data_IF_492507515556
#
_entry.id   IF_492507515556
#
_cell.length_a   1.000
_cell.length_b   1.000
_cell.length_c   1.000
_cell.angle_alpha   90.00
_cell.angle_beta   90.00
_cell.angle_gamma   90.00
#
_symmetry.space_group_name_H-M   'P 1'
#
loop_
_entity.id
_entity.type
_entity.pdbx_description
1 polymer ?
#
# COMPACT_ATOMS: atom_id res chain seq x y z
N UNK A 1 21.67 -13.14 43.73
CA UNK A 1 20.47 -11.94 44.67
C UNK A 1 19.06 -12.65 44.35
N UNK A 2 18.36 -13.17 44.98
CA UNK A 2 17.12 -12.91 44.46
C UNK A 2 15.96 -11.55 44.70
N UNK A 3 15.12 -11.35 44.01
CA UNK A 3 14.28 -10.69 44.46
C UNK A 3 13.05 -11.08 44.44
N UNK A 4 12.04 -11.34 44.98
CA UNK A 4 10.51 -12.29 44.89
C UNK A 4 9.67 -11.39 44.49
N UNK A 5 8.89 -11.87 44.21
CA UNK A 5 7.20 -11.91 43.56
C UNK A 5 6.56 -11.63 44.77
N UNK A 6 5.92 -10.59 44.38
CA UNK A 6 4.50 -10.06 44.83
C UNK A 6 3.54 -9.43 43.82
N UNK A 7 2.89 -10.21 43.17
CA UNK A 7 2.01 -9.42 42.18
C UNK A 7 0.66 -10.01 43.07
N UNK A 8 0.52 -8.90 43.04
CA UNK A 8 -1.64 -8.54 43.11
C UNK A 8 -2.06 -8.49 41.92
N UNK A 9 -3.17 -9.60 41.47
CA UNK A 9 -4.09 -9.85 40.42
C UNK A 9 -4.60 -8.45 40.20
N UNK A 10 -4.57 -7.55 40.05
CA UNK A 10 -5.92 -6.51 39.25
C UNK A 10 -6.51 -6.58 38.65
N UNK A 11 -7.61 -6.69 38.09
CA UNK A 11 -8.38 -7.52 37.06
C UNK A 11 -8.47 -5.94 36.14
N UNK A 12 -7.54 -6.18 34.92
CA UNK A 12 -7.31 -5.22 33.81
C UNK A 12 -8.87 -5.23 33.69
N UNK A 13 -9.18 -3.30 33.47
CA UNK A 13 -10.17 -2.84 32.80
C UNK A 13 -9.92 -2.74 31.07
N UNK A 14 -10.42 -3.12 30.28
CA UNK A 14 -10.14 -2.59 28.89
C UNK A 14 -10.54 -1.22 28.33
N UNK A 15 -9.21 -0.34 29.04
CA UNK A 15 -9.17 0.74 28.46
C UNK A 15 -8.56 0.43 27.43
N UNK A 16 -9.65 0.89 26.08
CA UNK A 16 -9.28 0.91 24.73
C UNK A 16 -8.94 2.47 24.33
N UNK A 17 -7.79 2.61 24.67
CA UNK A 17 -7.18 3.74 24.00
C UNK A 17 -7.42 3.92 22.75
N UNK A 18 -8.42 4.19 21.87
CA UNK A 18 -8.25 4.34 20.83
C UNK A 18 -7.16 5.05 20.28
N UNK A 19 -6.42 4.20 19.88
CA UNK A 19 -5.08 5.18 19.18
C UNK A 19 -5.25 6.00 17.97
N UNK A 20 -5.04 7.37 18.45
CA UNK A 20 -5.33 8.58 17.79
C UNK A 20 -4.75 8.47 16.24
N UNK A 21 -4.67 7.99 15.35
CA UNK A 21 -4.29 7.66 14.55
C UNK A 21 -3.59 9.01 13.36
N UNK A 22 -2.58 9.23 13.28
CA UNK A 22 -1.88 10.47 12.77
C UNK A 22 -2.00 10.32 11.04
N UNK A 23 -2.27 11.64 10.26
CA UNK A 23 -2.12 11.23 8.76
C UNK A 23 -0.61 10.99 8.26
N UNK A 24 0.36 11.53 9.16
CA UNK A 24 1.64 11.45 8.86
C UNK A 24 1.99 9.79 9.34
N UNK A 25 1.61 8.82 9.92
CA UNK A 25 1.48 7.58 9.89
C UNK A 25 0.74 6.65 8.64
N UNK A 26 0.17 7.91 7.93
CA UNK A 26 0.01 6.46 6.63
C UNK A 26 1.05 7.07 5.60
N UNK A 27 1.79 8.46 5.70
CA UNK A 27 2.73 8.08 5.20
C UNK A 27 3.87 7.33 5.08
N UNK A 28 3.86 7.49 6.54
CA UNK A 28 4.99 6.42 7.02
C UNK A 28 4.67 4.69 7.01
N UNK A 29 3.32 4.71 6.57
CA UNK A 29 2.83 3.33 6.25
C UNK A 29 3.18 2.97 4.40
N UNK A 30 3.24 4.18 3.88
CA UNK A 30 3.23 4.31 2.34
C UNK A 30 4.62 4.06 2.28
N UNK A 31 5.67 4.46 2.89
CA UNK A 31 7.21 4.04 2.62
C UNK A 31 7.87 2.84 3.03
N UNK A 32 6.94 2.02 4.34
CA UNK A 32 6.81 0.46 4.23
C UNK A 32 6.80 -0.48 2.88
N UNK A 33 4.95 0.12 2.94
CA UNK A 33 4.89 -0.88 1.30
C UNK A 33 5.45 -0.35 0.04
N UNK A 34 6.28 0.85 0.56
CA UNK A 34 7.20 1.08 -1.02
C UNK A 34 8.71 0.39 -0.85
N UNK A 35 9.12 0.21 0.30
CA UNK A 35 10.35 -0.67 0.55
C UNK A 35 9.99 -2.08 0.50
N UNK A 36 9.01 -2.56 0.97
CA UNK A 36 8.62 -3.92 0.54
C UNK A 36 8.12 -4.43 -0.50
N UNK A 37 7.66 -3.07 -1.70
CA UNK A 37 6.95 -3.25 -2.38
C UNK A 37 7.70 -4.36 -3.61
N UNK A 38 8.78 -4.09 -3.90
CA UNK A 38 9.50 -4.98 -4.71
C UNK A 38 9.07 -7.08 -4.42
N UNK A 39 8.88 -7.60 -2.96
CA UNK A 39 8.86 -8.27 -2.96
C UNK A 39 7.59 -8.97 -2.81
N UNK A 40 6.66 -8.21 -2.67
CA UNK A 40 5.02 -7.78 -2.85
C UNK A 40 4.84 -7.98 -4.60
N UNK A 41 5.26 -7.51 -5.50
CA UNK A 41 4.98 -7.60 -6.58
C UNK A 41 5.95 -8.87 -7.24
N UNK A 42 7.18 -9.21 -6.54
CA UNK A 42 8.06 -10.11 -6.91
C UNK A 42 7.00 -11.72 -7.14
N UNK A 43 6.12 -11.62 -6.06
CA UNK A 43 5.54 -13.44 -5.71
C UNK A 43 4.12 -13.24 -6.39
N UNK A 44 3.34 -12.37 -6.94
CA UNK A 44 2.45 -12.49 -8.08
C UNK A 44 1.19 -13.08 -7.24
N UNK A 45 1.41 -13.64 -5.59
CA UNK A 45 0.21 -13.85 -5.50
C UNK A 45 -0.63 -13.22 -4.62
N UNK A 46 -2.13 -13.51 -5.46
CA UNK A 46 -3.20 -12.52 -5.05
C UNK A 46 -3.50 -11.81 -3.65
N UNK A 47 -4.28 -10.86 -3.49
CA UNK A 47 -4.30 -9.82 -2.37
C UNK A 47 -5.85 -10.52 -1.85
N UNK A 48 -6.15 -10.95 -0.40
CA UNK A 48 -7.04 -11.22 0.49
C UNK A 48 -8.08 -10.47 -0.39
N UNK A 49 -9.52 -10.90 -0.90
CA UNK A 49 -10.77 -9.99 -1.12
C UNK A 49 -11.28 -9.37 0.15
N UNK A 50 -11.33 -10.00 1.33
CA UNK A 50 -11.34 -8.75 2.77
C UNK A 50 -10.50 -7.81 2.84
N UNK A 51 -9.15 -7.54 2.10
CA UNK A 51 -8.26 -6.85 2.54
C UNK A 51 -8.73 -5.71 1.72
N UNK A 52 -9.29 -6.26 0.36
CA UNK A 52 -9.33 -5.11 -1.03
C UNK A 52 -10.78 -4.37 -0.57
N UNK A 53 -11.87 -5.24 -0.18
CA UNK A 53 -13.64 -4.81 0.23
C UNK A 53 -12.97 -3.84 1.62
N UNK A 54 -11.94 -4.47 2.55
CA UNK A 54 -11.76 -3.26 3.84
C UNK A 54 -11.54 -2.28 3.47
N UNK A 55 -10.50 -2.25 2.20
CA UNK A 55 -9.55 -0.72 1.75
C UNK A 55 -10.61 -0.21 1.00
N UNK A 56 -11.22 -0.38 -0.02
CA UNK A 56 -12.42 0.20 -0.51
C UNK A 56 -13.33 0.74 0.52
N UNK A 57 -14.27 -0.18 1.23
CA UNK A 57 -14.68 0.48 2.15
C UNK A 57 -14.23 1.97 3.36
N UNK A 58 -13.06 1.60 3.47
CA UNK A 58 -12.37 2.50 4.80
C UNK A 58 -12.02 3.84 3.99
N UNK A 59 -11.65 3.51 2.39
CA UNK A 59 -11.01 4.85 1.26
C UNK A 59 -12.52 5.39 1.54
N UNK A 60 -13.57 4.70 1.11
CA UNK A 60 -15.00 5.73 0.71
C UNK A 60 -15.40 6.72 1.58
N UNK A 61 -15.88 5.69 2.94
CA UNK A 61 -16.00 6.24 4.29
C UNK A 61 -15.30 7.98 4.37
N UNK A 62 -13.84 7.90 4.14
CA UNK A 62 -13.13 8.26 4.37
C UNK A 62 -13.90 10.16 3.50
N UNK A 63 -12.87 9.38 2.12
CA UNK A 63 -13.63 10.52 1.34
C UNK A 63 -14.88 11.15 1.16
N UNK A 64 -15.98 10.18 1.87
CA UNK A 64 -17.36 10.96 1.94
C UNK A 64 -17.00 11.94 2.78
N UNK A 65 -16.37 11.89 4.31
CA UNK A 65 -16.11 12.71 5.05
C UNK A 65 -15.38 13.54 4.68
N UNK A 66 -14.39 13.96 3.77
CA UNK A 66 -13.78 15.13 3.05
C UNK A 66 -14.78 15.88 2.53
N UNK A 67 -15.69 15.07 1.65
CA UNK A 67 -16.69 16.11 0.42
C UNK A 67 -18.00 16.69 1.15
N UNK A 68 -18.32 16.04 2.67
CA UNK A 68 -19.03 16.58 3.41
C UNK A 68 -17.99 18.37 3.65
N UNK A 69 -16.83 17.72 4.23
CA UNK A 69 -16.16 18.82 4.84
C UNK A 69 -16.25 20.05 3.48
N UNK A 70 -16.09 19.93 2.28
CA UNK A 70 -15.73 20.44 1.34
C UNK A 70 -17.37 21.00 0.92
N UNK A 71 -18.26 20.52 1.01
CA UNK A 71 -19.31 20.91 1.07
C UNK A 71 -20.02 21.97 1.90
N UNK A 72 -19.65 22.13 2.92
CA UNK A 72 -19.50 22.79 3.74
C UNK A 72 -18.54 24.42 3.58
N UNK A 73 -17.99 24.03 2.95
CA UNK A 73 -16.90 25.36 2.39
C UNK A 73 -17.51 26.31 1.28
N UNK A 74 -18.41 25.53 0.19
CA UNK A 74 -19.03 25.97 -0.96
C UNK A 74 -20.42 26.77 -0.41
N UNK A 75 -20.97 26.13 0.77
CA UNK A 75 -22.21 26.78 1.34
C UNK A 75 -21.53 27.77 1.57
N UNK A 76 -20.26 28.07 2.98
CA UNK A 76 -19.84 29.20 3.44
C UNK A 76 -19.73 29.74 2.80
N UNK A 77 -18.62 30.21 1.11
CA UNK A 77 -18.90 30.82 0.11
C UNK A 77 -19.68 31.50 -0.54
N UNK A 78 -20.69 30.50 -0.74
CA UNK A 78 -22.30 30.87 -1.34
C UNK A 78 -23.06 32.27 -0.07
N UNK A 79 -22.50 32.10 1.05
CA UNK A 79 -23.61 32.88 1.89
C UNK A 79 -22.60 34.27 2.12
N UNK A 80 -21.63 34.21 1.14
CA UNK A 80 -20.90 35.70 1.00
C UNK A 80 -20.35 36.56 2.34
N UNK A 81 -20.78 35.58 3.51
CA UNK A 81 -20.21 35.87 4.90
C UNK A 81 -18.55 35.64 5.51
N UNK A 82 -18.00 36.97 5.08
CA UNK A 82 -16.69 36.84 5.49
C UNK A 82 -16.43 35.64 7.47
N UNK A 83 -16.82 36.24 8.26
CA UNK A 83 -16.48 35.48 9.64
C UNK A 83 -16.51 34.32 9.21
N UNK A 84 -18.13 33.33 8.85
CA UNK A 84 -18.29 32.13 8.39
C UNK A 84 -17.78 31.01 7.81
N UNK A 85 -16.55 31.44 6.63
CA UNK A 85 -15.30 31.53 5.85
C UNK A 85 -14.49 31.39 6.86
N UNK A 86 -14.02 32.69 7.85
CA UNK A 86 -12.97 32.52 8.85
C UNK A 86 -12.91 31.11 9.46
N UNK A 87 -14.31 30.89 10.31
CA UNK A 87 -14.64 29.83 11.20
C UNK A 87 -14.24 28.22 10.20
N UNK A 88 -15.06 28.26 9.02
CA UNK A 88 -14.67 27.06 8.35
C UNK A 88 -13.33 26.95 8.06
N UNK A 89 -12.62 27.80 7.86
CA UNK A 89 -11.30 27.76 7.37
C UNK A 89 -10.26 27.46 9.01
N UNK A 90 -10.65 27.37 10.15
CA UNK A 90 -9.88 27.60 11.49
C UNK A 90 -10.43 26.45 11.81
N UNK A 91 -11.62 25.94 11.53
CA UNK A 91 -12.15 24.31 11.51
C UNK A 91 -11.57 23.18 10.88
N UNK A 92 -11.32 23.66 9.55
CA UNK A 92 -11.29 22.55 8.82
C UNK A 92 -9.59 22.79 8.06
N UNK A 93 -9.21 23.10 8.44
CA UNK A 93 -7.37 23.30 8.09
C UNK A 93 -6.77 22.01 7.85
N UNK A 94 -7.18 21.55 9.31
CA UNK A 94 -6.54 20.18 9.48
C UNK A 94 -6.75 19.23 8.18
N UNK A 95 -8.52 18.83 7.83
CA UNK A 95 -9.10 17.87 7.00
C UNK A 95 -8.27 17.99 5.47
N UNK A 96 -7.46 19.32 5.33
CA UNK A 96 -7.00 19.83 3.92
C UNK A 96 -5.92 19.36 4.25
N UNK A 97 -4.92 19.15 5.21
CA UNK A 97 -3.50 18.61 5.33
C UNK A 97 -4.05 16.94 5.08
N UNK A 98 -4.85 16.40 5.84
CA UNK A 98 -5.25 15.02 5.73
C UNK A 98 -5.47 14.48 4.05
N UNK A 99 -6.37 15.19 3.43
CA UNK A 99 -6.29 15.48 1.98
C UNK A 99 -5.35 15.11 1.42
N UNK A 100 -4.42 16.37 1.97
CA UNK A 100 -3.08 16.19 0.83
C UNK A 100 -1.79 14.88 1.44
N UNK A 101 -1.86 14.99 2.70
CA UNK A 101 -0.32 13.77 3.09
C UNK A 101 -1.10 12.23 2.82
N UNK A 102 -2.63 11.85 2.49
CA UNK A 102 -3.06 10.42 2.29
C UNK A 102 -3.17 10.59 1.02
N UNK A 103 -2.15 11.63 -0.19
CA UNK A 103 -2.13 11.28 -1.21
C UNK A 103 -0.92 9.87 -1.35
N UNK A 104 0.09 10.04 -0.82
CA UNK A 104 1.12 9.53 -0.50
C UNK A 104 0.86 7.77 -0.70
N UNK A 105 -0.11 7.19 0.49
CA UNK A 105 -0.67 6.29 0.37
C UNK A 105 -1.32 5.63 -0.40
N UNK A 106 -2.44 6.45 -1.12
CA UNK A 106 -3.14 6.42 -1.65
C UNK A 106 -2.16 6.09 -3.40
N UNK A 107 -1.84 6.77 -3.52
CA UNK A 107 -0.79 6.50 -4.96
C UNK A 107 0.14 5.03 -4.94
N UNK A 108 0.45 4.77 -4.18
CA UNK A 108 1.80 3.69 -3.24
C UNK A 108 0.71 2.65 -3.53
N UNK A 109 -0.29 2.43 -2.64
CA UNK A 109 -1.24 1.42 -2.87
C UNK A 109 -2.26 0.84 -4.62
N UNK A 110 -2.11 2.20 -5.03
CA UNK A 110 -2.73 1.94 -6.45
C UNK A 110 -1.70 1.75 -7.21
N UNK A 111 -0.89 1.49 -7.16
CA UNK A 111 0.78 1.38 -8.13
C UNK A 111 1.17 -0.06 -7.57
N UNK A 112 1.12 -0.37 -6.22
CA UNK A 112 0.89 -2.02 -6.19
C UNK A 112 -0.08 -2.80 -6.53
N UNK A 113 -1.41 -2.21 -6.19
CA UNK A 113 -2.40 -2.96 -6.71
C UNK A 113 -2.41 -3.07 -8.37
N UNK A 114 -2.19 -2.12 -9.36
CA UNK A 114 -1.70 -2.42 -10.75
C UNK A 114 -0.25 -3.28 -10.86
N UNK A 115 0.64 -3.49 -9.89
CA UNK A 115 1.87 -4.15 -10.28
C UNK A 115 1.54 -5.74 -10.10
N UNK A 116 0.61 -5.87 -8.74
CA UNK A 116 0.43 -6.97 -8.23
C UNK A 116 -1.02 -7.72 -9.42
N UNK A 117 -1.50 -7.08 -9.95
CA UNK A 117 -2.56 -7.59 -11.05
C UNK A 117 -2.21 -8.04 -12.17
N UNK A 118 -1.08 -7.12 -12.75
CA UNK A 118 -0.57 -6.88 -14.27
C UNK A 118 0.77 -7.94 -14.03
N UNK A 119 1.46 -8.71 -13.43
CA UNK A 119 2.12 -9.40 -12.83
C UNK A 119 1.78 -10.86 -12.86
N UNK A 120 0.41 -10.73 -12.24
CA UNK A 120 -0.84 -12.52 -12.04
C UNK A 120 -1.82 -12.31 -13.24
N UNK A 121 -1.83 -11.50 -14.14
CA UNK A 121 -2.96 -11.06 -15.09
C UNK A 121 -3.85 -11.36 -14.41
N UNK A 122 -4.22 -10.92 -13.69
CA UNK A 122 -5.38 -10.96 -12.94
C UNK A 122 -5.94 -8.97 -13.68
N UNK A 123 -7.22 -8.26 -13.19
CA UNK A 123 -7.92 -7.34 -13.03
C UNK A 123 -8.81 -7.85 -11.46
N UNK A 124 -8.57 -7.89 -10.59
CA UNK A 124 -9.34 -8.10 -9.02
C UNK A 124 -9.16 -6.57 -8.25
N UNK A 125 -7.90 -6.31 -7.89
CA UNK A 125 -7.45 -4.98 -7.18
C UNK A 125 -7.21 -3.75 -7.88
N UNK A 126 -6.89 -3.77 -8.55
CA UNK A 126 -6.29 -2.48 -9.92
C UNK A 126 -7.58 -1.55 -9.90
N UNK A 127 -8.60 -2.37 -10.21
CA UNK A 127 -9.83 -1.49 -10.67
C UNK A 127 -10.47 -0.54 -9.64
N UNK A 128 -10.19 -1.06 -8.43
CA UNK A 128 -10.64 -0.77 -7.10
C UNK A 128 -9.85 0.51 -6.36
N UNK A 129 -8.73 -0.11 -6.15
CA UNK A 129 -7.12 1.22 -6.07
C UNK A 129 -7.40 2.28 -6.87
N UNK A 130 -7.44 1.78 -8.38
CA UNK A 130 -7.72 3.24 -9.35
C UNK A 130 -8.97 3.74 -8.92
N UNK A 131 -9.88 3.51 -8.84
CA UNK A 131 -11.33 4.45 -8.57
C UNK A 131 -11.40 5.27 -7.52
N UNK A 132 -10.77 4.19 -5.89
CA UNK A 132 -10.23 5.36 -4.95
C UNK A 132 -9.14 6.54 -5.52
N UNK A 133 -8.16 5.94 -6.18
CA UNK A 133 -7.24 6.99 -6.69
C UNK A 133 -8.10 7.78 -7.27
N UNK A 134 -8.59 8.09 -8.36
CA UNK A 134 -9.25 9.17 -8.74
C UNK A 134 -10.56 9.96 -7.96
N UNK A 135 -10.84 9.30 -7.19
CA UNK A 135 -11.70 9.66 -6.09
C UNK A 135 -10.63 10.83 -4.95
N UNK A 136 -9.67 10.12 -4.66
CA UNK A 136 -8.59 11.36 -4.02
C UNK A 136 -8.36 12.28 -5.30
N UNK A 137 -7.95 12.27 -6.07
CA UNK A 137 -7.20 13.26 -6.84
C UNK A 137 -8.92 14.28 -7.30
N UNK A 138 -9.93 14.09 -7.56
CA UNK A 138 -11.14 14.71 -7.44
C UNK A 138 -10.96 15.45 -6.01
N UNK A 139 -11.32 15.08 -4.78
CA UNK A 139 -10.92 15.67 -3.43
C UNK A 139 -9.86 16.72 -3.43
N UNK A 140 -8.31 16.14 -3.85
CA UNK A 140 -7.49 16.86 -3.84
C UNK A 140 -7.72 17.72 -4.99
N UNK A 141 -7.81 18.03 -6.00
CA UNK A 141 -8.41 19.38 -6.86
C UNK A 141 -8.77 20.32 -5.91
N UNK A 142 -10.18 20.18 -5.44
CA UNK A 142 -10.97 21.12 -4.60
C UNK A 142 -10.71 21.36 -3.27
N UNK A 143 -9.18 20.61 -3.14
CA UNK A 143 -8.83 21.47 -1.82
C UNK A 143 -7.60 22.81 -2.21
N UNK A 144 -6.99 22.28 -3.77
CA UNK A 144 -5.91 23.24 -4.38
C UNK A 144 -7.24 24.39 -4.99
N UNK A 145 -8.17 24.31 -5.38
CA UNK A 145 -9.56 25.71 -5.75
C UNK A 145 -9.75 26.18 -4.27
N UNK A 146 -9.66 25.49 -3.17
CA UNK A 146 -10.25 26.24 -2.24
C UNK A 146 -8.61 27.18 -1.34
N UNK A 147 -7.45 26.55 -1.60
CA UNK A 147 -6.60 27.16 -1.54
C UNK A 147 -6.04 28.55 -2.25
N UNK A 148 -6.93 28.44 -4.19
CA UNK A 148 -5.97 29.61 -4.85
C UNK A 148 -8.03 30.41 -4.67
N UNK A 149 -8.25 30.40 -3.77
CA UNK A 149 -9.72 31.05 -3.69
C UNK A 149 -9.28 32.20 -2.68
N UNK A 150 -8.67 31.86 -1.32
CA UNK A 150 -7.99 32.28 -0.72
C UNK A 150 -9.44 33.46 0.51
N UNK A 151 -10.43 33.58 -0.09
CA UNK A 151 -11.74 33.89 0.82
C UNK A 151 -11.72 33.20 2.23
N UNK A 152 -11.33 34.42 3.12
CA UNK A 152 -11.40 33.76 4.70
C UNK A 152 -10.13 33.22 5.04
N UNK A 153 -9.15 32.82 4.43
CA UNK A 153 -8.21 32.26 4.63
C UNK A 153 -6.80 32.96 5.12
N UNK A 154 -6.05 32.61 6.03
CA UNK A 154 -5.15 33.48 6.77
C UNK A 154 -4.19 33.39 5.22
N UNK A 155 -3.45 34.06 4.81
CA UNK A 155 -2.28 34.03 3.80
C UNK A 155 -1.34 33.11 4.56
N UNK A 156 -1.07 32.79 5.92
CA UNK A 156 -0.08 32.10 6.61
C UNK A 156 -0.67 30.72 6.18
N UNK A 157 -1.77 30.16 6.31
CA UNK A 157 -2.12 28.94 6.32
C UNK A 157 -2.02 28.22 5.09
N UNK A 158 -2.87 29.71 3.95
CA UNK A 158 -2.55 29.19 2.35
C UNK A 158 -1.05 28.77 1.73
N UNK A 159 -0.13 29.26 2.54
CA UNK A 159 1.47 29.49 2.02
C UNK A 159 1.86 27.68 2.79
N UNK A 160 0.91 27.69 4.06
CA UNK A 160 1.26 26.10 4.69
C UNK A 160 0.58 25.12 3.98
N UNK A 161 -0.17 25.21 3.88
CA UNK A 161 -0.48 24.28 2.86
C UNK A 161 -0.18 24.40 1.31
N UNK A 162 0.31 24.72 0.66
CA UNK A 162 0.77 24.87 -0.34
C UNK A 162 2.30 24.38 -0.52
N UNK A 163 2.97 24.66 0.81
CA UNK A 163 4.07 23.79 1.09
C UNK A 163 4.00 22.49 1.47
N UNK A 164 2.75 22.03 1.97
CA UNK A 164 2.79 21.20 2.37
C UNK A 164 2.34 20.11 0.99
N UNK A 165 1.68 20.44 0.08
CA UNK A 165 1.74 19.73 -1.12
C UNK A 165 2.52 19.64 -1.94
N UNK A 166 3.46 20.94 -1.99
CA UNK A 166 4.90 20.40 -2.84
C UNK A 166 5.42 19.27 -1.99
N UNK A 167 5.76 19.47 -1.02
CA UNK A 167 6.53 18.34 0.21
C UNK A 167 6.03 16.92 -0.31
N UNK A 168 4.96 16.72 -0.07
CA UNK A 168 3.90 15.38 -0.65
C UNK A 168 4.42 15.13 -2.06
N UNK A 169 4.15 16.18 -2.70
CA UNK A 169 3.88 15.72 -4.46
C UNK A 169 5.55 14.95 -4.23
N UNK A 170 7.05 15.91 -3.76
CA UNK A 170 8.26 15.48 -4.03
C UNK A 170 8.56 13.96 -3.54
N UNK A 171 7.61 13.81 -2.00
CA UNK A 171 7.79 12.12 -1.45
C UNK A 171 7.09 11.10 -2.33
N UNK A 172 5.94 11.61 -3.39
CA UNK A 172 5.26 10.78 -4.14
C UNK A 172 6.13 10.49 -5.48
N UNK A 173 6.94 11.03 -5.75
CA UNK A 173 7.60 10.56 -6.43
C UNK A 173 8.94 10.11 -6.22
N UNK A 174 9.60 10.38 -5.00
CA UNK A 174 10.48 9.43 -4.75
C UNK A 174 10.55 7.91 -4.16
N UNK A 175 8.95 7.85 -3.49
CA UNK A 175 8.28 6.20 -3.37
C UNK A 175 7.70 5.60 -4.49
N UNK A 176 7.24 6.37 -5.10
CA UNK A 176 7.02 5.55 -6.31
C UNK A 176 8.31 5.22 -7.70
N UNK A 177 9.07 6.02 -7.57
CA UNK A 177 10.43 5.98 -8.47
C UNK A 177 10.95 4.67 -7.93
N UNK A 178 11.10 4.53 -6.27
CA UNK A 178 11.53 3.22 -5.60
C UNK A 178 11.16 1.93 -6.16
N UNK A 179 9.63 2.21 -6.21
CA UNK A 179 8.90 0.96 -6.50
C UNK A 179 8.92 0.78 -8.58
N UNK A 180 9.16 2.31 -8.75
CA UNK A 180 9.44 2.18 -10.64
C UNK A 180 10.44 1.31 -10.94
N UNK A 181 11.60 1.17 -9.97
CA UNK A 181 13.25 0.57 -10.38
C UNK A 181 12.75 -0.80 -10.50
N UNK A 182 11.40 -1.52 -9.76
CA UNK A 182 11.02 -3.10 -10.16
C UNK A 182 9.64 -2.85 -11.20
N UNK A 183 9.34 -2.21 -11.47
CA UNK A 183 8.69 -1.93 -12.72
C UNK A 183 8.37 -0.88 -12.78
N UNK A 184 8.88 -0.35 -14.26
CA UNK A 184 9.07 1.03 -15.33
C UNK A 184 7.50 1.47 -15.27
N UNK A 185 6.60 0.58 -15.51
CA UNK A 185 5.35 0.98 -16.23
C UNK A 185 4.54 1.82 -14.59
N UNK A 186 5.31 1.73 -13.13
CA UNK A 186 4.48 2.24 -12.42
C UNK A 186 4.94 3.64 -12.69
N UNK A 187 5.88 4.30 -12.60
CA UNK A 187 5.91 5.54 -12.98
C UNK A 187 4.84 6.75 -13.16
N UNK A 188 3.95 6.13 -13.88
CA UNK A 188 2.85 6.80 -14.46
C UNK A 188 2.23 7.48 -13.24
N UNK A 189 2.16 6.85 -11.89
CA UNK A 189 1.51 7.03 -10.36
C UNK A 189 2.61 8.16 -9.89
N UNK A 190 3.41 8.40 -10.48
CA UNK A 190 3.88 9.49 -10.39
C UNK A 190 3.23 10.86 -9.93
N UNK A 191 3.89 12.35 -9.29
CA UNK A 191 3.13 13.50 -9.90
C UNK A 191 3.87 13.88 -11.23
N UNK A 192 5.42 13.89 -11.32
CA UNK A 192 6.23 14.34 -12.01
C UNK A 192 7.48 13.26 -12.85
N UNK A 193 6.39 12.31 -13.99
CA UNK A 193 7.46 11.27 -14.85
C UNK A 193 9.02 10.97 -14.57
N UNK A 194 9.23 12.67 -14.72
CA UNK A 194 10.84 13.09 -15.05
C UNK A 194 11.40 12.83 -13.48
N UNK A 195 11.22 12.94 -12.55
CA UNK A 195 11.31 13.31 -10.99
C UNK A 195 11.71 11.74 -10.88
N UNK A 196 10.16 11.12 -10.91
CA UNK A 196 10.14 9.61 -10.51
C UNK A 196 10.61 8.69 -11.60
N UNK A 197 11.28 9.02 -12.39
CA UNK A 197 12.26 8.38 -13.45
C UNK A 197 13.71 8.43 -13.01
N UNK A 198 14.05 9.51 -12.14
CA UNK A 198 15.18 9.99 -12.16
C UNK A 198 15.49 8.79 -10.40
N UNK A 199 14.90 8.81 -9.63
CA UNK A 199 14.34 7.68 -8.63
C UNK A 199 14.60 6.23 -8.44
N UNK A 200 13.51 6.32 -9.97
CA UNK A 200 13.60 4.93 -10.27
C UNK A 200 15.11 4.20 -10.76
N UNK A 201 15.75 4.96 -11.58
CA UNK A 201 17.32 4.88 -12.16
C UNK A 201 18.28 4.75 -10.73
N UNK A 202 17.77 5.60 -9.87
CA UNK A 202 19.08 5.40 -8.64
C UNK A 202 18.43 4.20 -7.73
N UNK A 203 17.14 3.80 -7.62
CA UNK A 203 16.96 2.58 -7.06
C UNK A 203 17.39 1.45 -7.55
N UNK A 204 17.18 1.43 -9.05
CA UNK A 204 17.83 0.07 -9.63
C UNK A 204 19.25 0.15 -9.43
N UNK A 205 20.21 1.35 -9.52
CA UNK A 205 21.70 0.96 -9.22
C UNK A 205 22.37 0.48 -7.98
N UNK A 206 21.21 0.79 -6.57
CA UNK A 206 21.31 -0.33 -5.47
C UNK A 206 21.81 -1.29 -5.46
N UNK A 207 22.51 -2.36 -5.47
CA UNK A 207 22.60 -3.76 -5.64
C UNK A 207 22.70 -4.53 -4.02
N UNK A 208 23.11 -3.38 -3.08
CA UNK A 208 23.25 -4.77 -2.08
C UNK A 208 22.02 -4.28 -1.11
N UNK A 209 21.33 -5.16 0.08
CA UNK A 209 20.35 -5.11 0.53
C UNK A 209 20.87 -4.84 1.89
N UNK A 210 21.77 -4.33 2.59
CA UNK A 210 21.93 -3.85 4.00
C UNK A 210 22.30 -2.05 3.51
N UNK A 211 22.87 -1.58 2.26
CA UNK A 211 22.01 -0.19 1.63
C UNK A 211 21.05 -0.12 1.34
N UNK A 212 19.99 -0.64 0.90
CA UNK A 212 18.65 -0.51 0.80
C UNK A 212 18.10 -0.44 1.56
N UNK A 213 18.21 -1.27 2.83
CA UNK A 213 17.35 -1.24 4.51
C UNK A 213 17.90 0.26 4.71
N UNK A 214 18.99 0.77 4.57
CA UNK A 214 19.24 1.83 5.58
C UNK A 214 19.00 2.75 4.66
N UNK A 215 19.06 3.10 3.55
CA UNK A 215 18.24 4.35 2.17
C UNK A 215 16.71 4.26 2.85
N UNK A 216 15.92 3.19 2.71
CA UNK A 216 14.78 2.90 3.08
C UNK A 216 13.78 3.77 4.57
N UNK A 217 15.44 3.19 5.25
CA UNK A 217 15.02 3.99 6.69
C UNK A 217 15.14 5.58 7.12
N UNK A 218 16.39 5.63 6.60
CA UNK A 218 16.71 7.04 6.27
C UNK A 218 15.37 8.12 5.49
N UNK A 219 14.84 7.48 4.04
CA UNK A 219 14.15 7.91 3.48
C UNK A 219 12.44 8.23 4.20
N UNK A 220 11.65 7.06 4.92
CA UNK A 220 11.24 7.11 6.14
C UNK A 220 11.13 7.95 7.13
N UNK A 221 12.17 8.31 7.64
CA UNK A 221 12.97 9.07 8.82
C UNK A 221 12.67 10.74 8.45
N UNK A 222 13.08 10.93 7.05
CA UNK A 222 13.15 12.24 6.78
C UNK A 222 11.76 12.84 6.07
N UNK A 223 11.09 11.52 5.75
CA UNK A 223 9.84 12.30 5.32
C UNK A 223 8.74 12.33 6.60
N UNK A 224 9.11 11.32 7.48
CA UNK A 224 8.35 11.47 8.76
C UNK A 224 8.58 13.06 9.26
N UNK A 225 9.83 13.44 9.41
CA UNK A 225 10.76 14.43 10.02
C UNK A 225 9.91 16.06 9.50
N UNK A 226 10.05 15.63 8.00
CA UNK A 226 9.93 17.03 6.98
C UNK A 226 8.22 17.31 7.12
N UNK A 227 7.25 16.11 7.37
CA UNK A 227 5.81 16.27 7.29
C UNK A 227 5.36 16.48 8.61
N UNK A 228 5.79 16.35 9.67
CA UNK A 228 5.93 16.60 11.43
C UNK A 228 5.76 17.81 11.56
N UNK A 229 7.05 18.72 10.75
CA UNK A 229 6.84 19.89 10.79
C UNK A 229 6.04 20.76 10.15
N UNK A 230 5.30 20.39 9.55
CA UNK A 230 4.11 21.13 8.59
C UNK A 230 2.98 20.43 8.93
N UNK A 231 2.33 19.55 9.11
CA UNK A 231 1.21 19.01 9.68
C UNK A 231 1.19 19.56 11.19
N UNK A 232 -0.83 19.75 11.16
CA UNK A 232 -0.76 20.09 12.89
C UNK A 232 -0.73 18.28 13.24
N UNK A 233 -0.24 19.06 15.24
CA UNK A 233 0.04 17.81 15.85
C UNK A 233 -1.48 17.10 16.43
N UNK A 234 -2.10 17.54 15.95
CA UNK A 234 -3.69 17.16 16.40
C UNK A 234 -4.31 16.74 15.30
N UNK A 235 -4.38 15.29 15.19
CA UNK A 235 -5.73 14.30 13.77
C UNK A 235 -6.84 14.75 13.92
N UNK A 236 -7.26 15.02 12.37
CA UNK A 236 -8.49 15.72 12.08
C UNK A 236 -9.22 14.22 11.92
N UNK A 237 -9.60 13.14 11.18
CA UNK A 237 -9.90 11.76 11.26
C UNK A 237 -9.17 10.95 11.66
N UNK A 238 -8.99 10.68 12.80
CA UNK A 238 -8.13 9.87 13.39
C UNK A 238 -8.76 8.31 13.08
N UNK A 239 -10.13 8.00 13.32
CA UNK A 239 -10.80 6.91 13.33
C UNK A 239 -10.51 6.46 12.10
N UNK A 240 -10.71 7.51 10.92
CA UNK A 240 -11.19 7.38 9.23
C UNK A 240 -9.33 6.76 8.64
N UNK A 241 -8.58 7.29 9.45
CA UNK A 241 -7.10 7.25 9.36
C UNK A 241 -6.58 5.87 9.99
N UNK A 242 -7.23 5.52 10.37
CA UNK A 242 -6.97 4.14 11.45
C UNK A 242 -7.39 2.92 10.44
N UNK A 243 -8.80 3.34 9.87
CA UNK A 243 -9.34 2.33 9.39
C UNK A 243 -9.01 1.49 7.90
N UNK A 244 -8.32 2.98 7.15
CA UNK A 244 -7.35 3.06 5.86
C UNK A 244 -6.16 2.06 6.68
N UNK A 245 -5.42 2.27 7.41
CA UNK A 245 -3.98 1.88 7.66
C UNK A 245 -4.32 0.63 7.37
N UNK A 246 -5.33 0.10 8.71
CA UNK A 246 -5.60 -1.15 8.97
C UNK A 246 -5.93 -2.49 7.77
N UNK A 247 -6.65 -1.66 6.92
CA UNK A 247 -7.02 -1.95 5.74
C UNK A 247 -5.85 -2.47 4.55
N UNK A 248 -4.53 -1.11 4.49
CA UNK A 248 -3.74 -1.44 3.88
C UNK A 248 -2.86 -2.15 4.48
N UNK A 249 -2.52 -2.19 5.94
CA UNK A 249 -1.54 -3.59 6.29
C UNK A 249 -1.90 -4.61 5.73
N UNK A 250 -3.43 -5.08 5.78
CA UNK A 250 -3.78 -6.20 5.02
C UNK A 250 -3.34 -6.83 3.55
N UNK A 251 -2.93 -5.67 3.14
CA UNK A 251 -2.12 -5.61 1.47
C UNK A 251 -1.09 -6.63 1.93
N UNK A 252 0.09 -6.36 2.76
CA UNK A 252 0.93 -7.07 3.26
C UNK A 252 0.40 -8.14 3.72
N UNK A 253 0.58 -9.29 2.92
CA UNK A 253 0.43 -10.79 2.98
C UNK A 253 0.86 -11.43 4.32
N UNK A 254 0.75 -12.01 5.15
CA UNK A 254 0.89 -12.71 6.23
C UNK A 254 2.10 -13.27 6.15
N UNK A 255 2.65 -13.74 4.32
CA UNK A 255 4.02 -14.69 3.97
C UNK A 255 4.90 -13.58 3.65
N UNK A 256 4.90 -12.51 3.64
CA UNK A 256 5.59 -11.53 3.71
C UNK A 256 6.27 -11.32 4.93
N UNK A 257 5.93 -11.95 6.32
CA UNK A 257 6.61 -11.72 7.66
C UNK A 257 7.02 -13.06 7.64
N UNK A 258 8.53 -13.21 8.53
CA UNK A 258 9.01 -14.18 9.22
C UNK A 258 7.98 -15.13 10.55
N UNK A 259 8.92 -15.59 11.34
CA UNK A 259 8.28 -16.72 11.81
C UNK A 259 7.42 -15.13 13.48
N UNK A 260 8.62 -14.15 13.23
CA UNK A 260 8.38 -13.17 14.56
C UNK A 260 8.05 -12.05 14.32
N UNK A 261 7.77 -12.31 13.10
CA UNK A 261 6.36 -10.85 12.21
C UNK A 261 6.74 -9.68 11.84
N UNK A 262 8.54 -9.72 11.33
CA UNK A 262 9.25 -8.82 10.51
C UNK A 262 8.71 -9.12 9.43
N UNK A 263 8.74 -7.89 8.69
CA UNK A 263 8.60 -8.05 7.30
C UNK A 263 9.83 -8.84 6.61
N UNK A 264 10.21 -9.94 5.87
CA UNK A 264 11.23 -10.53 4.75
C UNK A 264 11.74 -9.23 3.80
N UNK A 265 12.79 -9.37 3.69
CA UNK A 265 13.99 -9.07 2.51
C UNK A 265 13.63 -9.40 1.56
N UNK A 266 13.39 -9.08 0.14
CA UNK A 266 13.61 -9.45 -0.95
C UNK A 266 14.49 -10.76 -1.49
N UNK A 267 15.46 -10.30 -0.99
CA UNK A 267 16.82 -11.52 -1.06
C UNK A 267 15.96 -12.81 0.17
N UNK A 268 15.55 -12.38 1.12
CA UNK A 268 15.05 -14.44 1.89
C UNK A 268 14.01 -14.88 1.05
N UNK A 269 12.74 -13.76 0.21
CA UNK A 269 11.96 -14.37 -0.58
C UNK A 269 12.15 -15.03 -2.31
N UNK A 270 13.57 -14.31 -2.60
CA UNK A 270 14.05 -15.10 -3.43
C UNK A 270 14.91 -16.53 -3.40
N UNK A 271 15.83 -16.42 -2.32
CA UNK A 271 16.02 -17.83 -1.62
C UNK A 271 14.96 -18.63 -1.35
N UNK A 272 13.76 -18.22 -0.22
CA UNK A 272 12.35 -18.95 -0.46
C UNK A 272 12.17 -19.28 -1.18
N UNK A 273 11.82 -18.82 -2.56
CA UNK A 273 11.11 -18.68 -3.75
C UNK A 273 12.01 -19.87 -4.66
N UNK A 274 13.16 -19.74 -4.75
CA UNK A 274 14.12 -20.56 -5.58
C UNK A 274 13.79 -22.35 -5.04
N UNK A 275 14.19 -22.39 -3.40
CA UNK A 275 14.49 -23.48 -2.65
C UNK A 275 12.67 -23.90 -2.80
N UNK A 276 11.53 -23.67 -2.43
CA UNK A 276 10.12 -24.16 -3.01
C UNK A 276 10.71 -24.69 -4.53
N UNK A 277 10.52 -23.76 -5.38
CA UNK A 277 10.58 -23.90 -6.63
C UNK A 277 11.24 -25.61 -7.03
N UNK A 278 12.34 -25.54 -6.44
CA UNK A 278 13.45 -26.58 -6.24
C UNK A 278 13.16 -27.58 -5.45
N UNK A 279 12.37 -28.07 -4.34
CA UNK A 279 11.54 -28.96 -4.07
C UNK A 279 10.44 -28.99 -4.18
N UNK A 280 9.75 -28.37 -4.91
CA UNK A 280 8.69 -28.74 -6.44
C UNK A 280 8.79 -29.49 -7.38
N UNK A 281 10.25 -29.16 -8.23
CA UNK A 281 10.82 -29.53 -9.04
C UNK A 281 11.57 -31.19 -8.72
N UNK A 282 12.10 -31.41 -7.55
CA UNK A 282 12.57 -32.25 -6.91
C UNK A 282 11.05 -33.39 -6.77
N UNK A 283 10.16 -32.70 -6.12
CA UNK A 283 8.82 -33.61 -5.97
C UNK A 283 8.10 -34.00 -6.89
N UNK A 284 8.35 -33.27 -8.30
CA UNK A 284 8.22 -33.46 -9.60
C UNK A 284 8.71 -35.02 -10.33
N UNK A 285 10.19 -34.65 -9.47
CA UNK A 285 10.70 -35.52 -10.17
C UNK A 285 10.91 -36.92 -9.38
N UNK A 286 10.73 -37.13 -8.37
CA UNK A 286 10.11 -38.02 -7.35
C UNK A 286 8.99 -38.59 -7.45
N UNK A 287 7.87 -38.34 -8.29
CA UNK A 287 6.51 -39.09 -8.63
C UNK A 287 7.13 -40.02 -9.58
N UNK A 288 6.57 -40.57 -8.93
CA UNK A 288 6.80 -42.54 -10.03
C UNK A 288 6.15 -41.80 -10.65
N UNK A 289 6.60 -42.03 -12.31
CA UNK A 289 5.92 -41.91 -13.46
C UNK A 289 4.88 -42.32 -13.20
N UNK A 290 3.28 -42.21 -14.06
CA UNK A 290 1.88 -42.89 -13.75
C UNK A 290 1.79 -43.62 -14.77
N UNK A 291 3.00 -43.78 -15.85
CA UNK A 291 2.73 -44.99 -16.81
C UNK A 291 3.67 -46.25 -16.59
N UNK A 292 3.83 -46.46 -14.83
CA UNK A 292 3.23 -47.80 -14.39
C UNK A 292 1.67 -47.81 -14.13
N UNK A 293 1.11 -47.30 -14.27
CA UNK A 293 -0.68 -48.06 -14.59
C UNK A 293 -0.58 -49.68 -15.03
N UNK A 294 -0.82 -50.24 -14.07
CA UNK A 294 -1.27 -51.53 -14.64
C UNK A 294 -2.60 -52.20 -15.37
N UNK A 295 -2.97 -50.88 -15.98
CA UNK A 295 -3.85 -50.91 -17.22
C UNK A 295 -3.18 -51.07 -18.22
N UNK A 296 -2.04 -49.92 -18.55
CA UNK A 296 -1.27 -49.83 -19.88
C UNK A 296 -0.77 -51.31 -19.95
N UNK A 297 -0.26 -52.44 -19.20
CA UNK A 297 0.24 -53.94 -19.51
C UNK A 297 -1.17 -54.43 -19.78
N UNK A 298 -2.02 -54.12 -18.88
CA UNK A 298 -3.20 -54.96 -19.96
C UNK A 298 -3.40 -54.78 -21.16
N UNK A 299 -3.42 -53.93 -21.69
CA UNK A 299 -3.79 -53.12 -23.06
C UNK A 299 -2.81 -53.76 -24.50
N UNK A 300 -1.48 -53.56 -23.63
CA UNK A 300 -0.69 -54.45 -24.68
C UNK A 300 -0.69 -55.58 -24.61
N UNK A 301 -1.50 -56.50 -23.37
CA UNK A 301 -1.23 -57.64 -23.42
C UNK A 301 -2.74 -58.40 -24.56
N UNK A 302 -4.08 -57.39 -24.01
CA UNK A 302 -5.03 -57.67 -25.53
C UNK A 302 -4.45 -57.41 -26.61
N UNK A 303 -3.45 -56.03 -27.53
CA UNK A 303 -3.24 -56.34 -28.62
C UNK A 303 -2.25 -57.23 -28.80
N UNK A 304 -1.52 -57.90 -28.31
CA UNK A 304 -0.50 -58.93 -28.32
C UNK A 304 -1.39 -60.38 -29.09
N UNK A 305 -2.42 -60.32 -28.34
CA UNK A 305 -3.22 -61.59 -28.40
C UNK A 305 -4.29 -61.20 -29.75
N UNK A 306 -4.46 -60.23 -29.88
CA UNK A 306 -5.09 -59.99 -31.29
C UNK A 306 -4.67 -60.05 -32.38
N UNK A 307 -3.43 -59.68 -31.98
CA UNK A 307 -2.45 -60.03 -33.42
C UNK A 307 -1.83 -61.04 -33.91
N UNK A 308 -2.05 -61.93 -32.50
CA UNK A 308 -1.32 -63.63 -32.97
C UNK A 308 -2.35 -64.22 -33.14
N UNK A 309 -3.55 -63.90 -33.20
CA UNK A 309 -5.00 -64.68 -33.45
C UNK A 309 -5.04 -64.21 -35.59
N UNK A 310 -4.19 -63.15 -36.15
CA UNK A 310 -4.52 -62.32 -37.36
C UNK A 310 -3.36 -63.62 -38.39
N UNK A 311 -2.00 -63.60 -37.60
CA UNK A 311 -1.24 -64.72 -38.32
C UNK A 311 -1.15 -66.04 -38.37
N UNK A 312 -2.51 -66.73 -37.57
CA UNK A 312 -2.56 -68.54 -37.76
C UNK A 312 -3.57 -68.22 -39.10
N UNK A 313 -3.71 -67.80 -40.01
CA UNK A 313 -4.01 -68.49 -41.57
C UNK A 313 -3.05 -68.21 -42.92
#
# INVERSE_FOLDING_TARGET
MRVLITGVVQPFSPSTRCSRMHVVQLAELAAVLTHHGPAILYRHAAVPPEAINGYWTASRLRIDLWNQSLARFTRAKASGNHYRMRCWWQDHTGVLEEVLASEVLTRVVAALADGIDRAGNRDEFSPIAQAIHLSHLEVRNRVQEAILDRRGCAVQDAVRLNKLRVVVERWIDALIGHLSGADPSLVRYGIDSSRTRAHAEEAGTMSTAPGRETIAWLTQASMTDGLRRIIAKTPSLPHANREVANSAMMILRPDLFDSVGVLKSLWVHRIQNDSDRTDQMIQDYLRPDVDDSATVSAFDAIHASALAQWFRY
#
